data_IF_394730536644
#
_entry.id   IF_394730536644
#
_cell.length_a   1.000
_cell.length_b   1.000
_cell.length_c   1.000
_cell.angle_alpha   90.00
_cell.angle_beta   90.00
_cell.angle_gamma   90.00
#
_symmetry.space_group_name_H-M   'P 1'
#
loop_
_entity.id
_entity.type
_entity.pdbx_description
1 polymer ?
#
# COMPACT_ATOMS: atom_id res chain seq x y z
N UNK A 1 11.21 50.39 25.25
CA UNK A 1 9.96 48.98 25.19
C UNK A 1 9.51 48.68 24.07
N UNK A 2 8.97 50.03 23.34
CA UNK A 2 8.13 49.84 21.83
C UNK A 2 9.37 49.10 20.96
N UNK A 3 10.41 49.41 21.01
CA UNK A 3 10.89 48.52 20.06
C UNK A 3 11.69 47.05 20.34
N UNK A 4 11.78 47.19 21.92
CA UNK A 4 11.94 45.28 22.09
C UNK A 4 10.85 44.41 21.77
N UNK A 5 9.70 45.47 22.21
CA UNK A 5 8.43 44.49 21.71
C UNK A 5 8.36 44.10 20.27
N UNK A 6 8.52 45.02 19.09
CA UNK A 6 8.86 44.88 18.03
C UNK A 6 9.55 43.65 17.39
N UNK A 7 11.09 43.64 18.17
CA UNK A 7 11.82 42.58 17.50
C UNK A 7 11.59 41.21 18.11
N UNK A 8 10.82 41.22 19.33
CA UNK A 8 9.84 39.70 19.49
C UNK A 8 9.31 39.42 18.87
N UNK A 9 8.35 40.17 18.00
CA UNK A 9 7.10 39.94 17.38
C UNK A 9 7.62 39.48 15.96
N UNK A 10 9.20 39.64 15.62
CA UNK A 10 9.42 39.85 14.09
C UNK A 10 10.63 38.03 14.31
N UNK A 11 10.87 37.79 15.84
CA UNK A 11 12.04 36.78 16.03
C UNK A 11 10.19 35.61 15.78
N UNK A 12 9.26 35.97 16.38
CA UNK A 12 8.71 34.84 16.71
C UNK A 12 7.86 34.65 14.93
N UNK A 13 7.86 35.49 14.25
CA UNK A 13 7.49 35.02 12.85
C UNK A 13 8.08 34.06 12.06
N UNK A 14 9.61 34.19 12.38
CA UNK A 14 10.97 33.09 11.69
C UNK A 14 10.13 31.92 11.77
N UNK A 15 9.62 31.43 13.05
CA UNK A 15 8.99 30.46 13.22
C UNK A 15 8.08 29.60 11.78
N UNK A 16 8.79 29.42 10.89
CA UNK A 16 8.44 28.58 9.60
C UNK A 16 7.93 27.10 10.20
N UNK A 17 6.24 26.72 10.65
CA UNK A 17 6.19 25.85 11.19
C UNK A 17 6.62 24.36 9.63
N UNK A 18 7.74 24.06 9.98
CA UNK A 18 8.09 23.16 8.68
C UNK A 18 7.64 21.79 9.24
N UNK A 19 6.43 21.55 8.45
CA UNK A 19 5.98 19.95 8.71
C UNK A 19 7.21 19.62 8.44
N UNK A 20 7.38 18.27 9.70
CA UNK A 20 8.15 16.80 9.47
C UNK A 20 8.24 16.32 8.58
N UNK A 21 9.06 16.39 7.27
CA UNK A 21 9.58 15.72 6.18
C UNK A 21 10.08 14.23 6.99
N UNK A 22 10.63 14.13 8.04
CA UNK A 22 11.23 12.93 7.97
C UNK A 22 10.20 11.46 7.96
N UNK A 23 10.30 10.50 6.97
CA UNK A 23 9.82 9.54 7.19
C UNK A 23 10.02 8.06 8.61
N UNK A 24 9.14 8.56 8.71
CA UNK A 24 9.13 7.66 10.43
C UNK A 24 9.07 6.23 10.18
N UNK A 25 8.63 6.02 9.11
CA UNK A 25 8.65 4.30 8.74
C UNK A 25 9.48 4.68 7.29
N UNK A 26 10.75 3.52 6.88
CA UNK A 26 10.62 3.25 5.43
C UNK A 26 11.47 1.82 5.53
N UNK A 27 11.26 0.98 4.33
CA UNK A 27 11.88 -0.10 3.74
C UNK A 27 12.83 0.39 2.66
N UNK A 28 14.28 0.46 3.31
CA UNK A 28 15.48 0.39 2.69
C UNK A 28 16.46 -0.12 3.03
N UNK A 29 18.05 -0.40 2.18
CA UNK A 29 18.86 -1.06 2.20
C UNK A 29 19.27 -2.43 1.51
N UNK A 30 20.70 -2.52 1.70
CA UNK A 30 20.78 -3.64 1.12
C UNK A 30 22.03 -4.47 1.97
N UNK A 31 21.66 -5.68 2.79
CA UNK A 31 20.13 -6.07 2.41
C UNK A 31 18.89 -5.31 2.85
N UNK A 32 17.60 -4.91 2.90
CA UNK A 32 16.91 -4.38 3.43
C UNK A 32 16.46 -4.36 4.80
N UNK A 33 16.81 -3.43 5.28
CA UNK A 33 15.98 -3.55 7.21
C UNK A 33 14.64 -3.48 7.08
N UNK A 34 13.73 -4.44 7.40
CA UNK A 34 12.74 -5.00 8.17
C UNK A 34 12.32 -4.44 9.87
N UNK A 35 13.14 -3.74 10.63
CA UNK A 35 12.88 -3.76 12.11
C UNK A 35 12.15 -2.25 11.75
N UNK A 36 10.69 -3.11 13.31
CA UNK A 36 9.40 -2.53 12.78
C UNK A 36 8.59 -2.46 11.75
N UNK A 37 8.73 -3.92 11.06
CA UNK A 37 7.56 -4.53 10.07
C UNK A 37 7.62 -6.22 10.28
N UNK A 38 6.54 -5.93 9.93
CA UNK A 38 5.75 -7.49 10.25
C UNK A 38 5.51 -7.76 8.46
N UNK A 39 6.71 -8.94 8.19
CA UNK A 39 6.27 -9.58 6.88
C UNK A 39 5.54 -10.87 7.87
N UNK A 40 4.41 -11.35 6.53
CA UNK A 40 3.53 -12.19 6.42
C UNK A 40 3.46 -13.07 5.13
N UNK A 41 2.76 -14.60 5.37
CA UNK A 41 2.79 -15.13 4.20
C UNK A 41 4.41 -15.18 3.42
N UNK A 42 4.15 -15.48 2.32
CA UNK A 42 5.04 -15.62 1.27
C UNK A 42 6.15 -14.10 1.22
N UNK A 43 6.22 -13.17 1.74
CA UNK A 43 6.89 -12.02 1.90
C UNK A 43 7.81 -12.24 2.92
N UNK A 44 9.23 -11.79 1.93
CA UNK A 44 10.18 -12.10 2.06
C UNK A 44 11.53 -11.33 1.82
N UNK A 45 12.76 -10.68 2.09
CA UNK A 45 14.05 -9.86 1.75
C UNK A 45 14.23 -10.53 0.05
N UNK A 46 14.46 -10.26 -0.48
CA UNK A 46 15.57 -10.62 -1.61
C UNK A 46 15.71 -9.59 -2.93
N UNK A 47 16.15 -11.21 -3.83
CA UNK A 47 16.24 -9.92 -5.63
C UNK A 47 15.19 -10.91 -6.32
N UNK A 48 14.30 -10.10 -7.35
CA UNK A 48 13.41 -10.75 -7.97
C UNK A 48 14.02 -10.82 -9.89
N UNK A 49 15.86 -10.60 -9.37
CA UNK A 49 16.40 -10.33 -10.58
C UNK A 49 15.54 -9.86 -11.98
N UNK A 50 14.67 -8.55 -11.42
CA UNK A 50 14.20 -7.55 -12.45
C UNK A 50 14.86 -6.40 -12.93
N UNK A 51 15.96 -6.35 -11.58
CA UNK A 51 16.64 -5.31 -12.45
C UNK A 51 18.78 -5.44 -12.24
N UNK A 52 19.72 -4.50 -12.87
CA UNK A 52 20.68 -5.15 -13.03
C UNK A 52 21.58 -5.76 -12.04
N UNK A 53 21.65 -5.75 -10.90
CA UNK A 53 22.12 -5.77 -9.92
C UNK A 53 21.78 -7.13 -9.50
N UNK A 54 22.09 -8.14 -8.05
CA UNK A 54 22.27 -9.02 -7.49
C UNK A 54 21.77 -8.69 -5.72
N UNK A 55 21.15 -7.69 -5.61
CA UNK A 55 21.56 -7.00 -4.61
C UNK A 55 19.81 -7.18 -3.39
N UNK A 56 19.97 -7.82 -2.39
CA UNK A 56 18.83 -8.39 -1.83
C UNK A 56 18.14 -6.94 -1.14
N UNK A 57 17.89 -5.88 -1.83
CA UNK A 57 17.32 -4.81 -1.47
C UNK A 57 15.82 -4.15 -1.92
N UNK A 58 15.18 -5.83 -2.29
CA UNK A 58 13.59 -5.92 -2.68
C UNK A 58 13.23 -6.24 -1.19
N UNK A 59 11.67 -5.64 -1.23
CA UNK A 59 10.67 -6.71 -0.48
C UNK A 59 9.57 -7.21 -1.75
N UNK A 60 9.86 -8.35 -2.04
CA UNK A 60 9.25 -9.50 -2.30
C UNK A 60 8.34 -10.10 -1.86
N UNK A 61 6.99 -9.70 -1.77
CA UNK A 61 5.67 -9.87 -1.75
C UNK A 61 5.05 -10.93 -1.81
N UNK A 62 5.15 -11.80 -3.02
CA UNK A 62 4.68 -13.09 -3.57
C UNK A 62 5.95 -13.28 -4.75
N UNK A 63 6.03 -15.00 -4.68
CA UNK A 63 6.94 -15.48 -5.82
C UNK A 63 6.11 -15.69 -7.03
N UNK A 64 6.77 -15.93 -7.88
CA UNK A 64 5.80 -16.12 -8.95
C UNK A 64 5.27 -17.49 -9.31
N UNK A 65 4.65 -17.74 -8.40
CA UNK A 65 4.11 -19.43 -8.59
C UNK A 65 2.62 -19.37 -7.83
N UNK A 66 1.96 -20.25 -8.13
CA UNK A 66 0.55 -20.12 -7.86
C UNK A 66 -0.09 -19.89 -6.56
N UNK A 67 -1.05 -19.52 -6.07
CA UNK A 67 -1.59 -19.23 -4.60
C UNK A 67 -0.66 -19.07 -3.35
N UNK A 68 -0.04 -17.78 -4.32
CA UNK A 68 0.76 -17.70 -3.20
C UNK A 68 -0.12 -15.77 -2.58
N UNK A 69 0.87 -15.41 -1.26
CA UNK A 69 0.20 -14.39 -1.00
C UNK A 69 1.24 -13.89 0.16
N UNK A 70 1.44 -12.69 0.61
CA UNK A 70 2.00 -12.06 1.40
C UNK A 70 1.75 -10.87 1.42
N UNK A 71 2.36 -10.03 3.15
CA UNK A 71 2.18 -8.90 3.03
C UNK A 71 2.82 -8.27 4.15
N UNK A 72 3.81 -6.82 4.06
CA UNK A 72 4.34 -6.15 4.75
C UNK A 72 3.75 -4.96 5.46
N UNK A 73 3.63 -4.94 7.31
CA UNK A 73 2.80 -3.80 7.57
C UNK A 73 3.70 -3.23 8.99
N UNK A 74 3.60 -2.14 8.97
CA UNK A 74 4.23 -1.58 9.89
C UNK A 74 3.90 -1.76 11.48
N UNK A 75 4.74 -2.29 12.64
CA UNK A 75 4.18 -2.90 13.20
C UNK A 75 4.04 -2.00 14.41
N UNK A 76 4.05 -0.59 14.30
CA UNK A 76 3.45 0.57 15.31
C UNK A 76 2.32 1.07 14.81
N UNK A 77 1.20 1.29 15.23
CA UNK A 77 -0.02 2.11 14.91
C UNK A 77 0.43 3.66 14.29
N UNK A 78 -0.17 4.01 13.47
CA UNK A 78 -0.16 5.40 13.27
C UNK A 78 -1.11 5.96 13.47
N UNK A 79 -1.25 7.17 14.35
CA UNK A 79 -2.25 8.01 14.97
C UNK A 79 -2.20 9.32 13.95
N UNK A 80 -3.09 9.24 13.39
CA UNK A 80 -3.49 10.43 12.57
C UNK A 80 -4.51 11.39 13.17
N UNK A 81 -4.50 11.32 14.52
CA UNK A 81 -5.33 12.27 15.17
C UNK A 81 -4.38 13.31 15.94
N UNK A 82 -3.03 13.10 15.71
CA UNK A 82 -1.80 13.82 16.17
C UNK A 82 -1.48 14.67 14.92
N UNK A 83 -1.26 13.97 13.23
CA UNK A 83 -0.98 14.81 12.54
C UNK A 83 -2.01 14.39 11.37
N UNK A 84 -3.15 15.20 10.96
CA UNK A 84 -3.95 14.60 9.72
C UNK A 84 -3.10 14.68 8.45
N UNK A 85 -2.02 15.17 8.33
CA UNK A 85 -1.54 14.88 6.80
C UNK A 85 -0.50 14.08 6.96
N UNK A 86 -0.90 12.95 6.45
CA UNK A 86 0.22 12.29 5.82
C UNK A 86 0.36 11.89 4.34
N UNK A 87 1.85 11.05 4.29
CA UNK A 87 2.12 10.60 2.17
C UNK A 87 2.67 9.68 2.40
N UNK A 88 2.39 8.44 1.82
CA UNK A 88 2.97 7.30 2.08
C UNK A 88 3.91 7.21 -0.05
N UNK A 89 4.92 6.77 -0.50
CA UNK A 89 5.56 6.82 -1.17
C UNK A 89 5.69 5.27 -1.35
N UNK A 90 5.54 4.59 -2.62
CA UNK A 90 6.05 3.32 -2.89
C UNK A 90 6.76 3.38 -4.45
N UNK A 91 8.02 3.04 -4.08
CA UNK A 91 8.34 2.13 -5.52
C UNK A 91 8.28 0.73 -5.73
N UNK A 92 7.82 0.06 -6.82
CA UNK A 92 6.74 -1.08 -6.81
C UNK A 92 7.26 -1.60 -8.37
N UNK A 93 7.22 -2.84 -8.48
CA UNK A 93 7.28 -3.89 -9.66
C UNK A 93 6.47 -4.82 -9.49
N UNK A 94 5.83 -4.91 -10.43
CA UNK A 94 4.80 -6.54 -10.99
C UNK A 94 5.99 -7.16 -11.89
N UNK A 95 6.34 -7.81 -11.53
CA UNK A 95 7.49 -8.65 -12.76
C UNK A 95 7.64 -10.17 -12.52
N UNK A 96 7.68 -10.80 -13.92
CA UNK A 96 7.76 -12.18 -13.92
C UNK A 96 6.19 -12.75 -13.86
N UNK A 97 5.94 -14.37 -14.29
CA UNK A 97 4.75 -15.03 -13.95
C UNK A 97 3.57 -14.60 -15.04
N UNK A 98 2.33 -15.13 -14.69
CA UNK A 98 1.44 -14.73 -15.53
C UNK A 98 0.85 -13.55 -15.70
N UNK A 99 1.21 -12.26 -14.17
CA UNK A 99 0.65 -10.80 -14.02
C UNK A 99 -0.63 -11.07 -13.49
N UNK A 100 -0.91 -12.11 -12.49
CA UNK A 100 -2.03 -12.29 -11.35
C UNK A 100 -1.47 -12.32 -9.81
N UNK A 101 -2.26 -11.67 -9.12
CA UNK A 101 -3.69 -11.38 -9.07
C UNK A 101 -3.74 -9.71 -8.91
N UNK A 102 -2.70 -9.15 -8.20
CA UNK A 102 -1.85 -8.03 -8.41
C UNK A 102 -1.22 -7.25 -7.12
N UNK A 103 -1.65 -6.22 -6.69
CA UNK A 103 -0.52 -5.56 -5.47
C UNK A 103 -1.91 -4.61 -4.82
N UNK A 104 -1.67 -4.88 -3.28
CA UNK A 104 -2.66 -3.34 -2.58
C UNK A 104 -1.27 -2.50 -1.55
N UNK A 105 -1.67 -1.47 -1.61
CA UNK A 105 -1.17 -0.08 -0.66
C UNK A 105 -2.18 0.08 0.24
N UNK A 106 -2.09 -0.58 1.58
CA UNK A 106 -3.14 -0.22 2.50
C UNK A 106 -2.95 0.56 3.77
N UNK A 107 -4.03 1.41 4.27
CA UNK A 107 -3.88 1.62 5.67
C UNK A 107 -5.10 1.42 6.60
N UNK A 108 -4.47 0.29 7.12
CA UNK A 108 -5.41 -0.43 8.04
C UNK A 108 -5.60 -0.43 9.26
N UNK A 109 -6.51 -0.48 10.28
CA UNK A 109 -6.78 -0.40 11.36
C UNK A 109 -6.48 -1.76 11.84
N UNK A 110 -6.72 -2.59 10.73
CA UNK A 110 -6.40 -4.11 11.53
C UNK A 110 -5.59 -5.07 9.97
N UNK A 111 -4.50 -5.10 9.82
CA UNK A 111 -3.65 -5.63 8.95
C UNK A 111 -3.88 -7.17 9.27
N UNK A 112 -3.65 -7.82 7.82
CA UNK A 112 -3.96 -9.04 7.82
C UNK A 112 -3.06 -9.96 8.24
N UNK A 113 -3.48 -11.09 8.94
CA UNK A 113 -2.45 -12.00 9.86
C UNK A 113 -2.92 -13.39 9.10
N UNK A 114 -3.68 -13.53 8.15
CA UNK A 114 -3.99 -14.58 7.06
C UNK A 114 -4.50 -14.07 5.98
N UNK A 115 -4.19 -15.05 5.00
CA UNK A 115 -4.21 -14.85 3.36
C UNK A 115 -5.96 -15.62 3.20
N UNK A 116 -6.82 -15.05 2.16
CA UNK A 116 -7.58 -16.42 1.26
C UNK A 116 -6.67 -16.38 0.27
N UNK A 117 -6.81 -17.76 0.15
CA UNK A 117 -6.17 -18.39 -1.28
C UNK A 117 -6.57 -17.92 -2.20
N UNK A 118 -5.52 -16.87 -3.80
CA UNK A 118 -5.77 -17.05 -4.71
C UNK A 118 -7.53 -16.23 -5.20
N UNK A 119 -7.33 -14.96 -4.49
CA UNK A 119 -8.11 -13.99 -4.27
C UNK A 119 -8.16 -12.44 -3.41
N UNK A 120 -8.70 -11.80 -3.62
CA UNK A 120 -8.69 -10.39 -2.68
C UNK A 120 -7.32 -9.84 -2.68
N UNK A 121 -6.07 -10.03 -3.45
CA UNK A 121 -4.82 -9.35 -3.67
C UNK A 121 -4.04 -8.77 -2.43
N UNK A 122 -4.56 -10.20 -1.53
CA UNK A 122 -3.73 -10.19 -0.19
C UNK A 122 -4.60 -9.06 0.93
N UNK A 123 -5.50 -8.62 0.41
CA UNK A 123 -6.23 -7.56 1.49
C UNK A 123 -7.24 -9.34 2.37
N UNK A 124 -7.66 -8.61 3.83
CA UNK A 124 -8.58 -9.52 4.61
C UNK A 124 -10.10 -9.49 4.31
N UNK A 125 -10.40 -10.36 4.16
CA UNK A 125 -11.83 -10.75 3.83
C UNK A 125 -12.95 -9.29 4.58
N UNK A 126 -12.46 -8.74 5.35
CA UNK A 126 -13.18 -7.64 6.06
C UNK A 126 -12.09 -6.48 6.45
N UNK A 127 -11.72 -5.77 5.38
CA UNK A 127 -10.69 -4.80 6.07
C UNK A 127 -11.50 -3.49 6.54
N UNK A 128 -10.72 -2.50 7.03
CA UNK A 128 -11.41 -1.50 8.03
C UNK A 128 -9.84 0.22 7.70
N UNK A 129 -10.16 0.64 6.53
CA UNK A 129 -9.18 1.32 6.29
C UNK A 129 -9.42 1.78 4.60
N UNK A 130 -8.49 2.02 3.77
CA UNK A 130 -8.33 2.83 2.64
C UNK A 130 -7.35 1.92 1.99
N UNK A 131 -7.65 1.29 1.08
CA UNK A 131 -6.97 0.53 -0.20
C UNK A 131 -6.66 1.12 -1.22
N UNK A 132 -5.51 1.42 -1.72
CA UNK A 132 -5.19 1.43 -3.41
C UNK A 132 -4.88 -0.05 -3.92
N UNK A 133 -5.65 -0.43 -4.81
CA UNK A 133 -5.22 -2.14 -5.38
C UNK A 133 -5.09 -1.56 -6.87
N UNK A 134 -3.91 -2.51 -7.23
CA UNK A 134 -3.59 -2.52 -8.72
C UNK A 134 -3.94 -3.69 -8.88
N UNK A 135 -4.98 -4.21 -10.23
CA UNK A 135 -5.31 -5.34 -10.15
C UNK A 135 -5.11 -5.62 -11.26
N UNK A 136 -4.70 -6.69 -11.85
CA UNK A 136 -3.72 -7.03 -13.17
C UNK A 136 -4.16 -8.29 -13.45
N UNK A 137 -5.61 -9.27 -12.60
CA UNK A 137 -6.32 -9.75 -13.46
C UNK A 137 -7.72 -9.81 -13.56
N UNK A 138 -8.27 -9.89 -14.78
CA UNK A 138 -9.36 -9.76 -14.82
C UNK A 138 -10.48 -10.59 -14.60
N UNK A 139 -11.58 -10.70 -13.95
CA UNK A 139 -12.09 -12.23 -13.57
C UNK A 139 -13.85 -11.50 -14.66
N UNK A 140 -13.47 -10.98 -15.30
CA UNK A 140 -14.84 -10.57 -15.97
C UNK A 140 -13.88 -11.31 -16.91
N UNK A 141 -15.57 -12.31 -17.55
CA UNK A 141 -15.48 -13.26 -19.27
C UNK A 141 -15.90 -12.35 -20.02
N UNK A 142 -15.07 -12.49 -20.97
CA UNK A 142 -15.17 -12.19 -22.27
C UNK A 142 -15.26 -10.61 -22.73
N UNK A 143 -14.44 -10.33 -21.89
CA UNK A 143 -13.68 -8.78 -22.14
C UNK A 143 -11.95 -8.72 -22.02
N UNK A 144 -11.63 -8.11 -23.01
CA UNK A 144 -9.77 -8.05 -22.77
C UNK A 144 -9.46 -7.81 -21.43
N UNK A 145 -8.45 -8.98 -20.41
CA UNK A 145 -7.48 -8.55 -19.84
C UNK A 145 -7.13 -6.93 -19.46
N UNK A 146 -7.44 -5.92 -18.68
CA UNK A 146 -7.00 -4.73 -18.50
C UNK A 146 -6.32 -4.57 -16.92
N UNK A 147 -5.29 -4.28 -16.59
CA UNK A 147 -5.03 -3.78 -15.70
C UNK A 147 -5.45 -2.43 -15.17
N UNK A 148 -6.34 -2.47 -13.44
CA UNK A 148 -7.30 -1.37 -12.79
C UNK A 148 -6.35 -1.45 -11.57
N UNK A 149 -6.39 0.42 -11.59
CA UNK A 149 -6.16 1.16 -9.88
C UNK A 149 -7.93 1.38 -9.66
N UNK A 150 -7.53 0.83 -8.54
CA UNK A 150 -8.91 1.16 -7.57
C UNK A 150 -8.27 1.77 -6.02
N UNK A 151 -9.06 2.74 -5.84
CA UNK A 151 -9.46 3.32 -4.53
C UNK A 151 -10.76 2.92 -3.73
N UNK A 152 -10.36 2.42 -2.85
CA UNK A 152 -11.70 1.94 -1.93
C UNK A 152 -11.67 1.90 -0.39
N UNK A 153 -12.40 2.46 0.27
CA UNK A 153 -12.57 2.22 1.95
C UNK A 153 -13.48 1.78 2.09
N UNK A 154 -13.11 0.88 3.36
CA UNK A 154 -14.35 -0.14 3.90
C UNK A 154 -14.17 -0.04 5.91
N UNK A 155 -15.03 -0.28 6.26
CA UNK A 155 -15.77 0.14 7.41
C UNK A 155 -15.72 -1.47 8.30
N UNK A 156 -15.04 -2.57 7.71
CA UNK A 156 -14.73 -3.57 8.97
C UNK A 156 -15.95 -4.51 9.07
N UNK A 157 -16.67 -4.31 8.46
CA UNK A 157 -18.59 -5.33 8.15
C UNK A 157 -18.30 -5.64 7.25
N UNK A 158 -18.25 -5.17 5.90
CA UNK A 158 -18.81 -5.21 4.51
C UNK A 158 -17.66 -6.32 3.99
N UNK A 159 -17.79 -7.15 3.57
CA UNK A 159 -17.02 -8.49 2.76
C UNK A 159 -16.32 -7.40 1.57
N UNK A 160 -15.06 -7.51 1.26
CA UNK A 160 -13.99 -7.88 0.47
C UNK A 160 -13.75 -9.20 -0.49
N UNK A 161 -14.29 -8.92 -1.57
CA UNK A 161 -14.07 -10.37 -2.14
C UNK A 161 -15.43 -10.73 -2.42
N UNK A 162 -15.49 -11.86 -3.06
CA UNK A 162 -16.66 -12.37 -3.74
C UNK A 162 -17.65 -12.10 -5.02
N UNK A 163 -18.86 -12.93 -5.07
CA UNK A 163 -20.16 -12.44 -6.29
C UNK A 163 -20.24 -11.37 -6.71
N UNK A 164 -19.93 -10.48 -5.69
CA UNK A 164 -19.78 -8.63 -6.05
C UNK A 164 -18.98 -7.85 -6.66
N UNK A 165 -17.88 -8.60 -6.66
CA UNK A 165 -16.84 -8.08 -7.02
C UNK A 165 -16.63 -8.04 -8.58
N UNK A 166 -17.16 -9.12 -9.18
CA UNK A 166 -17.38 -9.73 -10.44
C UNK A 166 -18.20 -8.63 -11.10
N UNK A 167 -18.92 -7.95 -10.04
CA UNK A 167 -20.15 -6.77 -10.72
C UNK A 167 -19.22 -5.35 -10.62
N UNK A 168 -18.66 -5.57 -10.01
CA UNK A 168 -17.39 -3.82 -9.86
C UNK A 168 -16.24 -4.29 -10.61
N UNK A 169 -15.76 -5.33 -10.84
CA UNK A 169 -14.67 -5.66 -11.77
C UNK A 169 -14.87 -5.25 -13.04
N UNK A 170 -16.45 -5.43 -13.77
CA UNK A 170 -16.17 -5.31 -15.51
C UNK A 170 -17.04 -3.66 -15.42
N UNK A 171 -16.64 -3.28 -16.60
CA UNK A 171 -16.71 -1.75 -16.98
C UNK A 171 -17.89 -1.54 -16.97
N UNK A 172 -18.48 -0.88 -16.25
CA UNK A 172 -19.92 -0.13 -16.11
C UNK A 172 -20.23 0.34 -17.45
N UNK A 173 -21.16 1.02 -17.94
CA UNK A 173 -21.39 2.13 -19.62
C UNK A 173 -20.89 3.49 -18.83
N UNK A 174 -21.12 3.37 -17.25
CA UNK A 174 -21.01 4.64 -17.06
C UNK A 174 -19.57 5.34 -15.77
N UNK A 175 -18.54 4.37 -16.30
CA UNK A 175 -17.29 3.82 -15.47
C UNK A 175 -16.44 5.17 -16.62
N UNK A 176 -15.97 6.17 -15.40
CA UNK A 176 -15.35 7.42 -16.58
C UNK A 176 -14.12 6.69 -17.37
N UNK A 177 -14.40 6.57 -18.79
CA UNK A 177 -12.78 6.56 -19.07
C UNK A 177 -11.39 7.82 -18.68
N UNK A 178 -10.67 7.72 -18.39
CA UNK A 178 -9.78 8.12 -18.63
C UNK A 178 -9.21 8.75 -20.31
#
# INVERSE_FOLDING_TARGET
MKKLISLCIIYCISLTIAAQTFPFARLTGNPMNTTGWRLSGDARIGDTQGDTNSDNDELVLCSPSNFNSGACFFDQPVDISECPKWAAEFDYRIFDGNGADGIAFCFLANPPTTFTQGGNVGIPAKPRGLMIILDTYLNCLGTTPTPKVQIRFFDGNTNFGGSTESLLECPQPSQPTS
#
